data_IF_743241368591
#
_entry.id   IF_743241368591
#
_cell.length_a   1.000
_cell.length_b   1.000
_cell.length_c   1.000
_cell.angle_alpha   90.00
_cell.angle_beta   90.00
_cell.angle_gamma   90.00
#
_symmetry.space_group_name_H-M   'P 1'
#
loop_
_entity.id
_entity.type
_entity.pdbx_description
1 polymer ?
#
# COMPACT_ATOMS: atom_id res chain seq x y z
N UNK A 1 -8.25 -22.77 18.59
CA UNK A 1 -6.92 -21.90 19.51
C UNK A 1 -6.72 -21.02 18.52
N UNK A 2 -7.77 -19.41 18.59
CA UNK A 2 -6.96 -18.77 17.52
C UNK A 2 -6.02 -18.10 17.48
N UNK A 3 -5.04 -18.57 16.30
CA UNK A 3 -3.56 -17.96 15.89
C UNK A 3 -3.95 -16.35 16.01
N UNK A 4 -3.78 -15.93 17.21
CA UNK A 4 -3.18 -14.01 17.47
C UNK A 4 -2.47 -13.81 16.37
N UNK A 5 -2.77 -13.46 15.36
CA UNK A 5 -1.62 -12.72 14.64
C UNK A 5 -1.23 -11.45 15.14
N UNK A 6 0.18 -12.14 14.95
CA UNK A 6 1.10 -10.53 15.44
C UNK A 6 0.92 -9.25 14.77
N UNK A 7 0.35 -8.54 15.86
CA UNK A 7 -0.01 -7.13 15.14
C UNK A 7 1.17 -6.43 14.44
N UNK A 8 2.51 -6.37 14.72
CA UNK A 8 3.24 -6.08 13.84
C UNK A 8 3.77 -6.86 12.39
N UNK A 9 3.45 -8.40 12.58
CA UNK A 9 3.19 -9.40 11.33
C UNK A 9 2.05 -8.66 10.10
N UNK A 10 0.92 -8.25 10.17
CA UNK A 10 -0.24 -7.67 9.86
C UNK A 10 0.23 -6.15 9.23
N UNK A 11 0.73 -5.18 10.22
CA UNK A 11 0.86 -4.04 9.92
C UNK A 11 2.24 -4.13 8.79
N UNK A 12 3.12 -4.72 8.78
CA UNK A 12 4.60 -5.27 8.04
C UNK A 12 3.77 -5.48 6.14
N UNK A 13 2.39 -6.49 6.74
CA UNK A 13 1.86 -6.63 5.47
C UNK A 13 1.28 -6.26 4.95
N UNK A 14 0.48 -4.96 5.73
CA UNK A 14 -0.23 -3.44 5.22
C UNK A 14 0.92 -2.75 4.36
N UNK A 15 2.01 -2.67 4.84
CA UNK A 15 3.11 -1.70 4.45
C UNK A 15 3.54 -2.20 3.52
N UNK A 16 3.77 -3.29 3.04
CA UNK A 16 4.36 -3.85 1.94
C UNK A 16 3.06 -3.72 0.76
N UNK A 17 1.91 -3.88 1.37
CA UNK A 17 0.94 -3.79 0.23
C UNK A 17 1.03 -2.21 -0.50
N UNK A 18 1.25 -1.09 0.10
CA UNK A 18 1.62 0.38 -0.12
C UNK A 18 2.87 0.31 -0.91
N UNK A 19 3.73 -0.36 -0.45
CA UNK A 19 5.03 -0.13 -1.29
C UNK A 19 4.88 -1.20 -2.55
N UNK A 20 4.35 -2.13 -2.62
CA UNK A 20 3.95 -2.28 -4.51
C UNK A 20 3.02 -2.16 -4.78
N UNK A 21 2.13 -1.10 -4.46
CA UNK A 21 1.39 0.33 -5.18
C UNK A 21 2.71 1.03 -5.74
N UNK A 22 3.29 1.53 -4.90
CA UNK A 22 4.17 2.75 -5.07
C UNK A 22 5.04 2.06 -6.47
N UNK A 23 5.52 1.07 -5.95
CA UNK A 23 6.44 0.14 -7.59
C UNK A 23 5.85 0.48 -8.56
N UNK A 24 4.49 -0.10 -8.43
CA UNK A 24 3.66 0.37 -9.91
C UNK A 24 3.61 1.37 -10.51
N UNK A 25 3.50 2.23 -9.37
CA UNK A 25 3.85 3.88 -10.18
C UNK A 25 4.54 4.60 -10.98
N UNK A 26 5.97 3.80 -10.07
CA UNK A 26 7.41 4.42 -10.04
C UNK A 26 7.64 4.12 -11.44
N UNK A 27 7.24 2.31 -11.88
CA UNK A 27 7.65 2.22 -12.82
C UNK A 27 6.43 2.97 -14.27
N UNK A 28 5.17 3.09 -13.81
CA UNK A 28 4.73 3.58 -15.13
C UNK A 28 5.01 5.27 -15.38
N UNK A 29 5.80 5.92 -14.05
CA UNK A 29 6.57 7.41 -14.46
C UNK A 29 7.82 7.05 -14.79
N UNK A 30 8.82 5.79 -15.18
CA UNK A 30 9.94 6.39 -15.73
C UNK A 30 9.44 5.34 -16.87
N UNK A 31 8.82 4.09 -17.20
CA UNK A 31 9.00 3.42 -18.42
C UNK A 31 8.09 3.85 -19.40
N UNK A 32 6.57 3.84 -18.76
CA UNK A 32 5.41 3.67 -19.37
C UNK A 32 4.45 4.91 -19.70
N UNK A 33 5.34 6.29 -19.21
CA UNK A 33 4.66 7.20 -19.12
C UNK A 33 3.09 7.52 -19.74
N UNK A 34 3.69 7.42 -21.21
CA UNK A 34 2.67 8.41 -22.47
C UNK A 34 1.69 7.03 -23.04
N UNK A 35 1.63 5.93 -22.45
CA UNK A 35 0.77 4.62 -22.11
C UNK A 35 -0.50 4.52 -21.28
N UNK A 36 0.60 4.29 -20.25
CA UNK A 36 -0.03 3.83 -18.66
C UNK A 36 -0.90 5.20 -17.91
N UNK A 37 -0.67 6.36 -18.45
CA UNK A 37 -0.88 6.86 -17.71
C UNK A 37 -2.17 7.28 -16.73
N UNK A 38 -3.00 6.88 -18.30
CA UNK A 38 -4.38 6.39 -17.64
C UNK A 38 -4.84 5.09 -15.99
N UNK A 39 -3.97 4.71 -15.81
CA UNK A 39 -3.95 3.94 -14.27
C UNK A 39 -3.62 5.22 -13.46
N UNK A 40 -3.01 5.52 -13.33
CA UNK A 40 -2.67 6.64 -12.70
C UNK A 40 -3.40 7.17 -11.63
N UNK A 41 -4.82 7.71 -11.45
CA UNK A 41 -5.44 7.83 -10.94
C UNK A 41 -5.93 6.79 -10.01
N UNK A 42 -6.21 5.69 -10.35
CA UNK A 42 -6.40 4.12 -9.77
C UNK A 42 -5.46 3.93 -8.98
N UNK A 43 -4.36 4.12 -9.20
CA UNK A 43 -2.83 3.68 -8.44
C UNK A 43 -2.84 4.82 -7.46
N UNK A 44 -3.05 6.17 -7.47
CA UNK A 44 -2.95 7.14 -6.55
C UNK A 44 -4.08 6.42 -5.05
N UNK A 45 -5.37 6.10 -5.85
CA UNK A 45 -6.42 6.20 -4.99
C UNK A 45 -5.73 4.39 -3.76
N UNK A 46 -5.35 3.61 -4.49
CA UNK A 46 -5.39 2.40 -3.60
C UNK A 46 -3.81 2.62 -2.79
N UNK A 47 -3.15 3.50 -3.60
CA UNK A 47 -1.98 3.99 -2.60
C UNK A 47 -2.11 4.97 -1.49
N UNK A 48 -3.18 5.73 -1.59
CA UNK A 48 -3.30 6.34 -0.14
C UNK A 48 -4.35 5.67 0.42
N UNK A 49 -5.25 4.63 -0.12
CA UNK A 49 -6.07 3.66 0.63
C UNK A 49 -4.69 2.72 1.49
N UNK A 50 -4.02 2.22 0.93
CA UNK A 50 -3.28 0.83 1.30
C UNK A 50 -2.55 1.66 2.58
N UNK A 51 -1.48 3.43 2.52
CA UNK A 51 -1.11 3.37 3.05
C UNK A 51 -1.70 4.24 4.83
N UNK A 52 -3.15 4.76 4.24
CA UNK A 52 -3.92 5.21 5.33
C UNK A 52 -4.48 3.86 5.97
N UNK A 53 -4.52 2.56 5.11
CA UNK A 53 -4.76 1.47 6.16
C UNK A 53 -3.81 0.59 7.28
N UNK A 54 -2.37 1.06 6.34
CA UNK A 54 -1.59 1.01 7.59
C UNK A 54 -1.55 1.39 8.55
N UNK A 55 -1.56 3.31 8.52
CA UNK A 55 -1.00 3.98 9.66
C UNK A 55 -2.63 3.91 10.58
N UNK A 56 -3.78 3.58 10.23
CA UNK A 56 -5.02 3.22 11.20
C UNK A 56 -5.07 2.43 11.78
N UNK A 57 -4.22 1.36 11.33
CA UNK A 57 -4.12 -0.30 11.75
C UNK A 57 -2.93 -0.24 13.02
N UNK A 58 -1.83 1.03 12.74
CA UNK A 58 -0.45 0.62 13.43
C UNK A 58 -1.20 2.05 14.62
N UNK A 59 -2.46 3.03 14.12
CA UNK A 59 -2.97 3.54 15.28
C UNK A 59 -3.79 3.00 16.26
N UNK A 60 -4.44 2.02 15.62
CA UNK A 60 -5.34 1.24 16.80
C UNK A 60 -4.70 0.04 17.62
N UNK A 61 -3.32 -0.59 17.14
CA UNK A 61 -2.32 -1.17 17.63
C UNK A 61 -1.67 -0.75 18.66
N UNK A 62 -1.24 0.97 18.70
CA UNK A 62 -0.18 1.59 19.47
C UNK A 62 0.64 1.28 18.85
N UNK A 63 1.04 0.71 17.92
CA UNK A 63 2.90 0.27 17.33
C UNK A 63 3.40 1.70 16.94
#
# INVERSE_FOLDING_TARGET
MSEEIDPKKELAKLKRLATDVASQIHDIVEDTLWSDYVKMPDLAAQLYDAVKAANDYKKAHSL
#
